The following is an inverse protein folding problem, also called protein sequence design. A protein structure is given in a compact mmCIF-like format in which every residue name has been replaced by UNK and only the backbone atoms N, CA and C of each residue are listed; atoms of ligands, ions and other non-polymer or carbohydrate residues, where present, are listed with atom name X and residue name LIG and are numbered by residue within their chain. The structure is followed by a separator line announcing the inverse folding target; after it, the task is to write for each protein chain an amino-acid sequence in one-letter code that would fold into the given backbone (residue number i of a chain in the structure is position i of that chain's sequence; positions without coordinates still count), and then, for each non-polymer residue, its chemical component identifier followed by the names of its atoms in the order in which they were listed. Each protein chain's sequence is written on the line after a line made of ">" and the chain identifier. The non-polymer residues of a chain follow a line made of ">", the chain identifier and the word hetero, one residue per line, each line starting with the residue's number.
data_IF_439971071561
#
_entry.id   IF_439971071561
#
_cell.length_a   1.000
_cell.length_b   1.000
_cell.length_c   1.000
_cell.angle_alpha   90.00
_cell.angle_beta   90.00
_cell.angle_gamma   90.00
#
_symmetry.space_group_name_H-M   'P 1'
#
loop_
_entity.id
_entity.type
_entity.pdbx_description
1 polymer ?
#
# COMPACT_ATOMS: atom_id res chain seq x y z
N UNK A 1 -1.83 1.19 -17.13
CA UNK A 1 -2.99 0.33 -16.59
C UNK A 1 -2.99 -1.05 -16.45
N UNK A 2 -3.87 -1.59 -15.92
CA UNK A 2 -3.99 -3.17 -15.82
C UNK A 2 -5.17 -3.35 -15.90
N UNK A 3 -6.25 -4.01 -16.52
CA UNK A 3 -7.86 -4.16 -16.84
C UNK A 3 -7.74 -4.73 -15.51
N UNK A 4 -7.15 -6.25 -14.54
CA UNK A 4 -7.81 -6.36 -13.53
C UNK A 4 -7.78 -5.81 -12.36
N UNK A 5 -6.45 -4.75 -11.90
CA UNK A 5 -6.77 -3.68 -11.55
C UNK A 5 -8.50 -2.89 -11.17
N UNK A 6 -8.28 -2.18 -12.34
CA UNK A 6 -9.30 -1.32 -12.68
C UNK A 6 -10.82 -2.15 -12.65
N UNK A 7 -11.09 -3.27 -13.20
CA UNK A 7 -12.20 -3.76 -12.89
C UNK A 7 -12.08 -4.57 -11.17
N UNK A 8 -10.92 -5.15 -10.77
CA UNK A 8 -11.48 -4.72 -9.27
C UNK A 8 -12.22 -3.83 -8.77
N UNK A 9 -11.62 -2.75 -8.82
CA UNK A 9 -11.91 -1.29 -7.97
C UNK A 9 -13.26 -0.98 -8.67
N UNK A 10 -13.67 -1.35 -10.23
CA UNK A 10 -14.83 -0.96 -10.34
C UNK A 10 -16.27 -2.06 -9.94
N UNK A 11 -15.52 -3.00 -9.92
CA UNK A 11 -16.41 -4.34 -9.47
C UNK A 11 -17.00 -3.71 -7.52
N UNK A 12 -15.74 -2.97 -6.88
CA UNK A 12 -16.29 -2.57 -5.48
C UNK A 12 -17.34 -1.86 -5.20
N UNK A 13 -17.14 -0.74 -6.25
CA UNK A 13 -18.42 0.61 -6.77
C UNK A 13 -19.24 -0.68 -6.52
N UNK A 14 -19.53 -1.15 -7.88
CA UNK A 14 -20.98 -2.15 -8.24
C UNK A 14 -21.25 -2.62 -6.75
N UNK A 15 -20.57 -3.34 -6.11
CA UNK A 15 -21.07 -3.51 -4.55
C UNK A 15 -20.63 -2.61 -3.62
N UNK A 16 -21.20 -1.67 -3.57
CA UNK A 16 -21.25 -0.59 -2.83
C UNK A 16 -20.36 0.23 -1.63
N UNK A 17 -19.35 0.05 -2.43
CA UNK A 17 -18.19 0.37 -1.69
C UNK A 17 -17.82 1.83 -2.13
N UNK A 18 -17.38 3.04 -1.80
CA UNK A 18 -17.29 4.06 -2.29
C UNK A 18 -15.69 4.21 -2.13
N UNK A 19 -15.48 5.33 -2.80
CA UNK A 19 -13.63 5.73 -2.37
C UNK A 19 -12.89 5.89 -1.44
N UNK A 20 -12.31 5.12 -0.89
CA UNK A 20 -11.49 5.29 0.13
C UNK A 20 -10.48 6.47 0.52
N UNK A 21 -9.99 7.37 0.84
CA UNK A 21 -9.05 8.20 1.34
C UNK A 21 -7.56 7.23 1.87
N UNK A 22 -7.48 6.04 1.92
CA UNK A 22 -6.26 5.09 2.03
C UNK A 22 -5.65 4.99 0.94
N UNK A 23 -4.69 5.60 0.91
CA UNK A 23 -3.71 5.17 -0.40
C UNK A 23 -3.12 4.33 -0.50
N UNK A 24 -3.33 3.39 -0.09
CA UNK A 24 -2.86 1.63 0.17
C UNK A 24 -4.53 0.82 -0.61
N UNK A 25 -5.70 1.48 -0.77
CA UNK A 25 -6.76 0.75 -0.92
C UNK A 25 -7.07 0.62 -1.93
N UNK A 26 -7.33 -0.45 -2.60
CA UNK A 26 -7.67 -0.71 -3.68
C UNK A 26 -8.95 0.48 -4.26
N UNK A 27 -9.93 0.73 -3.58
CA UNK A 27 -10.75 1.77 -3.63
C UNK A 27 -10.50 2.68 -3.84
N UNK A 28 -8.94 3.01 -3.22
CA UNK A 28 -8.40 4.74 -3.75
C UNK A 28 -8.89 5.50 -5.10
N UNK A 29 -9.15 6.54 -4.86
CA UNK A 29 -9.82 7.06 -6.33
C UNK A 29 -8.79 7.28 -7.26
N UNK A 30 -7.19 6.99 -7.03
CA UNK A 30 -6.28 6.98 -7.87
C UNK A 30 -5.48 5.83 -8.24
N UNK A 31 -5.27 5.56 -9.50
CA UNK A 31 -4.64 4.13 -9.94
C UNK A 31 -3.24 3.94 -9.32
N UNK A 32 -2.55 3.24 -8.58
CA UNK A 32 -1.99 2.40 -8.20
C UNK A 32 -1.80 1.16 -8.80
N UNK A 33 -0.30 0.84 -9.74
CA UNK A 33 -0.14 -0.13 -10.44
C UNK A 33 0.70 -1.29 -9.35
N UNK A 34 -0.05 -2.76 -9.27
CA UNK A 34 0.17 -3.72 -7.91
C UNK A 34 0.44 -4.89 -9.17
N UNK A 35 1.35 -6.08 -9.08
CA UNK A 35 1.47 -6.80 -9.97
C UNK A 35 -0.20 -7.92 -9.43
N UNK A 36 -0.83 -8.07 -10.69
CA UNK A 36 -1.99 -8.79 -9.89
C UNK A 36 -1.72 -10.30 -9.71
N UNK A 37 -0.49 -10.94 -9.58
CA UNK A 37 0.27 -12.25 -9.43
C UNK A 37 0.14 -12.23 -8.17
N UNK A 38 0.57 -10.57 -7.58
CA UNK A 38 1.20 -10.80 -6.04
C UNK A 38 -0.45 -10.10 -5.50
N UNK A 39 -1.05 -9.50 -5.81
CA UNK A 39 -2.62 -9.24 -5.62
C UNK A 39 -3.43 -9.46 -4.25
N UNK A 40 -3.03 -9.06 -3.24
CA UNK A 40 -3.90 -8.90 -2.07
C UNK A 40 -4.78 -7.98 -1.93
N UNK A 41 -6.12 -8.50 -1.68
CA UNK A 41 -7.23 -7.19 -1.48
C UNK A 41 -6.51 -6.68 0.14
N UNK A 42 -6.64 -5.26 -0.09
CA UNK A 42 -6.07 -4.56 1.58
C UNK A 42 -6.90 -4.66 2.25
N UNK A 43 -6.83 -4.84 3.55
CA UNK A 43 -7.26 -4.29 5.13
C UNK A 43 -8.08 -3.96 4.70
N UNK A 44 -8.44 -2.38 4.20
CA UNK A 44 -9.21 -1.24 4.03
C UNK A 44 -10.54 -1.54 3.58
N UNK A 45 -9.97 -2.54 2.13
CA UNK A 45 -11.25 -2.86 1.34
C UNK A 45 -11.52 -4.28 1.82
N UNK A 46 -11.39 -5.14 2.79
CA UNK A 46 -11.60 -6.16 2.88
C UNK A 46 -13.16 -5.68 4.64
N UNK A 47 -12.29 -4.85 5.21
CA UNK A 47 -13.18 -4.20 6.48
C UNK A 47 -14.56 -3.92 5.90
N UNK A 48 -14.63 -2.26 4.69
CA UNK A 48 -15.19 -2.12 4.00
C UNK A 48 -16.43 -2.74 3.39
N UNK A 49 -16.24 -3.75 2.65
CA UNK A 49 -17.01 -5.08 1.97
C UNK A 49 -17.77 -5.48 3.16
N UNK A 50 -16.53 -6.27 4.26
CA UNK A 50 -17.31 -6.63 5.09
C UNK A 50 -18.61 -6.00 6.44
N UNK A 51 -18.45 -4.87 6.55
CA UNK A 51 -19.57 -3.92 6.96
C UNK A 51 -20.47 -3.99 6.13
N UNK A 52 -20.48 -4.54 4.97
CA UNK A 52 -22.10 -4.09 4.02
C UNK A 52 -22.69 -5.68 4.22
N UNK A 53 -21.93 -6.66 3.83
CA UNK A 53 -21.84 -7.79 3.61
C UNK A 53 -21.93 -9.51 4.68
N UNK A 54 -21.61 -8.53 5.81
CA UNK A 54 -20.69 -9.03 6.98
C UNK A 54 -19.83 -10.36 6.28
N UNK A 55 -19.07 -11.10 7.55
CA UNK A 55 -17.76 -11.49 7.49
C UNK A 55 -18.09 -12.64 6.60
N UNK A 56 -16.86 -13.41 6.31
CA UNK A 56 -16.69 -14.87 5.66
C UNK A 56 -16.82 -16.03 6.75
N UNK A 57 -17.83 -16.84 6.08
CA UNK A 57 -18.21 -17.90 6.58
C UNK A 57 -16.80 -18.95 7.16
N UNK A 58 -15.31 -18.66 6.70
CA UNK A 58 -14.76 -19.71 7.08
C UNK A 58 -13.99 -19.07 8.22
N UNK A 59 -13.29 -20.19 8.73
CA UNK A 59 -12.72 -20.38 10.53
C UNK A 59 -11.64 -19.12 10.19
N UNK A 60 -10.88 -19.31 9.12
CA UNK A 60 -9.97 -18.24 9.42
C UNK A 60 -10.69 -17.10 8.40
N UNK A 61 -10.20 -16.11 9.03
CA UNK A 61 -10.96 -14.20 8.38
C UNK A 61 -9.62 -13.91 7.73
N UNK A 62 -9.89 -13.79 6.02
CA UNK A 62 -8.95 -13.05 5.10
C UNK A 62 -8.08 -11.49 6.25
N UNK A 63 -6.76 -11.79 5.73
CA UNK A 63 -6.15 -10.55 5.91
C UNK A 63 -5.65 -9.56 4.83
N UNK A 64 -5.60 -8.65 4.83
CA UNK A 64 -4.74 -7.75 3.42
C UNK A 64 -3.78 -6.92 4.09
N UNK A 65 -3.12 -6.53 3.40
CA UNK A 65 -1.96 -5.78 3.21
C UNK A 65 -2.22 -4.54 4.03
N UNK A 66 -1.92 -4.10 5.35
CA UNK A 66 -2.13 -2.63 5.63
C UNK A 66 -1.28 -1.73 5.50
N UNK A 67 -1.68 0.16 4.87
CA UNK A 67 -0.85 1.12 4.66
C UNK A 67 -0.50 1.43 5.65
N UNK A 68 0.83 1.68 5.86
CA UNK A 68 2.08 1.89 7.19
C UNK A 68 1.79 3.52 7.60
N UNK A 69 0.96 3.74 8.85
CA UNK A 69 1.21 5.03 9.37
C UNK A 69 2.15 5.36 9.93
N UNK A 70 2.72 6.85 9.56
CA UNK A 70 4.10 7.65 9.54
C UNK A 70 4.00 7.23 11.51
N UNK A 71 3.01 8.14 11.78
CA UNK A 71 2.81 8.16 13.51
C UNK A 71 2.95 7.05 14.14
N UNK A 72 2.71 5.79 13.50
CA UNK A 72 2.46 4.72 14.82
C UNK A 72 3.24 4.20 15.48
N UNK A 73 3.52 4.43 16.51
CA UNK A 73 4.54 3.63 17.34
C UNK A 73 4.90 2.57 17.39
N UNK A 74 4.33 1.78 17.15
CA UNK A 74 4.87 -0.16 16.48
C UNK A 74 5.06 0.39 15.23
N UNK A 75 5.45 1.18 14.09
CA UNK A 75 5.76 1.29 12.85
C UNK A 75 7.07 0.64 13.16
N UNK A 76 7.69 -0.54 12.40
CA UNK A 76 9.17 -1.08 11.18
C UNK A 76 9.07 -0.79 10.26
N UNK A 77 9.89 -1.06 9.68
CA UNK A 77 10.72 -1.32 8.42
C UNK A 77 11.28 -2.15 8.17
N UNK A 78 11.08 -2.75 7.14
CA UNK A 78 12.18 -3.74 6.24
C UNK A 78 13.41 -3.48 6.07
N UNK A 79 13.70 -1.98 5.45
CA UNK A 79 14.82 -1.57 5.31
C UNK A 79 14.88 0.20 5.50
N UNK A 80 15.72 0.29 5.15
CA UNK A 80 16.22 2.26 5.21
C UNK A 80 17.54 2.55 4.88
N UNK A 81 17.83 3.52 3.54
CA UNK A 81 18.64 3.77 2.69
C UNK A 81 18.18 5.29 2.70
N UNK A 82 19.84 5.82 2.52
CA UNK A 82 19.45 7.65 2.10
C UNK A 82 19.31 7.47 0.57
N UNK A 83 18.91 8.13 -0.32
CA UNK A 83 18.84 8.94 -1.63
C UNK A 83 19.07 10.13 -1.88
N UNK A 84 20.44 11.05 -2.35
CA UNK A 84 19.98 12.51 -2.27
C UNK A 84 19.77 12.88 -1.59
N UNK A 85 20.30 12.90 -0.29
CA UNK A 85 20.34 13.57 0.88
C UNK A 85 18.84 13.88 1.67
N UNK A 86 17.79 13.02 0.87
CA UNK A 86 16.48 12.46 1.32
C UNK A 86 16.71 10.90 2.30
N UNK A 87 15.87 10.32 3.52
CA UNK A 87 15.90 9.07 3.74
C UNK A 87 14.46 8.61 3.66
N UNK A 88 14.81 7.30 3.25
CA UNK A 88 13.75 6.56 2.32
C UNK A 88 13.74 5.00 2.96
N UNK A 89 12.07 5.23 3.99
CA UNK A 89 12.19 4.28 4.68
C UNK A 89 11.09 2.90 3.98
N UNK A 90 11.43 1.88 3.80
CA UNK A 90 10.96 0.71 3.02
C UNK A 90 9.95 -0.13 3.68
N UNK A 91 8.99 -0.40 3.46
CA UNK A 91 7.89 -1.38 4.65
C UNK A 91 6.45 -2.27 3.34
N UNK A 92 6.71 -3.18 3.43
CA UNK A 92 6.24 -3.81 2.52
C UNK A 92 5.82 -3.49 1.22
N UNK A 93 5.08 -2.94 0.36
CA UNK A 93 4.84 -2.46 -0.72
C UNK A 93 5.20 -1.18 -0.88
N UNK A 94 5.30 -0.36 0.05
CA UNK A 94 5.24 1.34 0.05
C UNK A 94 6.54 1.60 0.66
N UNK A 95 6.99 3.04 0.81
CA UNK A 95 8.25 3.89 1.12
C UNK A 95 7.51 5.29 1.89
N UNK A 96 8.08 5.61 2.65
CA UNK A 96 8.39 6.48 3.50
C UNK A 96 9.38 7.33 3.07
N UNK A 97 9.38 8.54 2.62
CA UNK A 97 10.39 9.63 2.10
C UNK A 97 10.22 10.74 3.03
N UNK A 98 11.21 10.85 3.66
CA UNK A 98 11.53 12.12 4.40
C UNK A 98 12.63 13.07 4.13
N UNK A 99 12.80 14.12 3.92
CA UNK A 99 13.37 15.17 3.80
C UNK A 99 13.78 16.16 5.06
N UNK A 100 14.92 15.86 5.60
CA UNK A 100 15.12 16.50 6.96
C UNK A 100 15.19 17.70 7.31
N UNK A 101 14.26 18.84 6.36
CA UNK A 101 14.25 19.90 6.41
C UNK A 101 12.67 20.16 6.83
N UNK A 102 11.73 18.89 5.79
CA UNK A 102 10.52 19.18 5.93
C UNK A 102 9.80 18.68 7.31
N UNK A 103 8.67 19.05 7.79
CA UNK A 103 8.28 18.45 8.47
C UNK A 103 7.40 17.05 8.08
N UNK A 104 6.73 17.13 7.19
CA UNK A 104 6.05 16.48 6.35
C UNK A 104 6.58 15.35 5.99
N UNK A 105 6.41 13.62 6.09
CA UNK A 105 6.97 12.66 5.87
C UNK A 105 6.00 12.09 4.16
N UNK A 106 6.10 11.98 2.99
CA UNK A 106 5.72 11.40 2.01
C UNK A 106 5.41 10.48 2.08
N UNK A 107 4.15 9.55 1.67
CA UNK A 107 3.77 8.26 1.17
C UNK A 107 3.34 7.57 -0.10
N UNK A 108 4.46 6.85 -0.55
CA UNK A 108 4.18 6.29 -2.19
C UNK A 108 4.52 4.86 -2.29
N UNK A 109 3.80 4.39 -3.20
CA UNK A 109 4.50 3.16 -3.58
C UNK A 109 5.72 2.49 -4.09
N UNK A 110 6.43 1.69 -4.09
CA UNK A 110 7.70 1.91 -4.44
C UNK A 110 7.23 1.87 -6.11
N UNK A 111 6.59 0.72 -6.58
CA UNK A 111 6.47 0.59 -7.67
C UNK A 111 5.96 1.94 -8.49
N UNK A 112 6.24 2.93 -8.02
CA UNK A 112 5.85 4.58 -8.65
C UNK A 112 7.25 4.83 -9.08
N UNK A 113 7.83 4.41 -8.54
CA UNK A 113 9.40 5.02 -9.01
C UNK A 113 10.33 4.11 -9.74
N UNK A 114 10.20 2.64 -9.01
CA UNK A 114 11.05 1.35 -9.07
C UNK A 114 9.85 0.72 -10.06
N UNK A 115 9.51 0.17 -10.81
CA UNK A 115 8.28 -0.34 -11.53
C UNK A 115 8.59 -2.38 -11.53
N UNK A 116 9.59 -2.63 -11.49
CA UNK A 116 10.48 -3.57 -11.81
C UNK A 116 11.49 -4.13 -10.31
N UNK A 117 10.76 -3.71 -9.29
CA UNK A 117 11.43 -3.75 -7.98
C UNK A 117 10.22 -4.80 -7.27
N UNK A 118 10.25 -5.23 -6.67
CA UNK A 118 9.50 -6.18 -5.91
C UNK A 118 9.43 -5.74 -4.54
N UNK A 119 8.01 -5.95 -4.17
CA UNK A 119 7.74 -5.56 -2.50
C UNK A 119 8.81 -6.54 -1.52
N UNK A 120 9.03 -5.48 -0.16
CA UNK A 120 9.06 -6.28 0.68
C UNK A 120 10.96 -5.84 0.38
N UNK A 121 11.21 -5.03 0.55
CA UNK A 121 12.92 -4.71 0.59
C UNK A 121 13.52 -5.17 1.68
N UNK A 122 14.33 -6.01 1.49
CA UNK A 122 15.23 -6.53 2.75
C UNK A 122 16.34 -5.68 3.20
N UNK A 123 17.11 -4.95 2.02
CA UNK A 123 18.42 -4.59 2.67
C UNK A 123 18.49 -3.23 1.68
N UNK A 124 18.71 -2.11 2.28
CA UNK A 124 19.03 -1.16 0.54
C UNK A 124 20.24 -0.30 1.41
N UNK A 125 20.96 0.56 0.21
CA UNK A 125 22.29 1.60 0.41
C UNK A 125 22.51 2.56 -0.48
N UNK A 126 22.91 3.75 0.12
CA UNK A 126 23.42 4.32 -1.29
C UNK A 126 24.92 4.16 -1.13
N UNK A 127 25.82 4.14 -2.25
CA UNK A 127 26.91 4.70 -2.67
C UNK A 127 27.48 5.27 -3.24
N UNK A 128 28.35 6.62 -2.32
CA UNK A 128 28.02 7.87 -2.22
C UNK A 128 29.77 8.31 -2.70
#
# INVERSE_FOLDING_TARGET
>A
YNLFIVVAHELGHSLGLSHSNDPGALMYPAYSYTDPNEFLLPQDDIDGIQAIYGQSNTAVQPTGPVTPEACDPNLTFDSITTLRGEIIFFKGRYMLRKHPARTETELNFISLFWPKLPSGIQAAYENI
#
